data_IF_765700729690
#
_entry.id   IF_765700729690
#
_cell.length_a   1.000
_cell.length_b   1.000
_cell.length_c   1.000
_cell.angle_alpha   90.00
_cell.angle_beta   90.00
_cell.angle_gamma   90.00
#
_symmetry.space_group_name_H-M   'P 1'
#
loop_
_entity.id
_entity.type
_entity.pdbx_description
1 polymer ?
#
# COMPACT_ATOMS: atom_id res chain seq x y z
N UNK A 1 -11.60 -9.07 15.78
CA UNK A 1 -10.91 -7.81 15.21
C UNK A 1 -11.22 -7.71 13.88
N UNK A 2 -11.00 -6.44 13.13
CA UNK A 2 -10.89 -6.45 11.90
C UNK A 2 -9.72 -5.84 11.34
N UNK A 3 -9.63 -5.85 10.10
CA UNK A 3 -8.05 -5.35 9.62
C UNK A 3 -8.51 -4.54 8.38
N UNK A 4 -7.70 -3.45 8.33
CA UNK A 4 -7.24 -1.92 7.82
C UNK A 4 -6.41 -1.77 6.70
N UNK A 5 -6.49 -1.12 5.46
CA UNK A 5 -5.50 -0.66 4.92
C UNK A 5 -5.63 0.43 4.11
N UNK A 6 -4.49 1.30 4.20
CA UNK A 6 -4.47 2.62 3.93
C UNK A 6 -3.36 3.03 3.12
N UNK A 7 -3.01 4.26 2.62
CA UNK A 7 -2.18 5.07 1.94
C UNK A 7 -2.19 6.69 2.05
N UNK A 8 -0.98 7.10 2.41
CA UNK A 8 -1.29 8.23 1.85
C UNK A 8 0.15 9.04 0.87
N UNK A 9 -0.45 10.31 0.05
CA UNK A 9 0.68 11.01 -0.87
C UNK A 9 0.69 11.74 -0.71
N UNK A 10 2.23 12.21 -0.70
CA UNK A 10 2.60 13.72 -0.28
C UNK A 10 3.36 14.07 -1.91
N UNK A 11 3.54 15.31 -2.37
CA UNK A 11 4.33 15.81 -3.15
C UNK A 11 4.45 17.71 -2.04
N UNK A 12 5.85 17.37 -2.01
CA UNK A 12 7.04 17.85 -1.90
C UNK A 12 6.64 18.43 -0.19
N UNK A 13 6.50 17.20 0.49
CA UNK A 13 6.50 17.61 1.76
C UNK A 13 4.88 17.80 2.53
N UNK A 14 4.18 18.20 1.90
CA UNK A 14 2.84 18.56 1.88
C UNK A 14 1.73 16.68 1.40
N UNK A 15 0.92 16.71 2.48
CA UNK A 15 -0.09 15.97 2.27
C UNK A 15 -1.04 16.06 0.92
N UNK A 16 -1.05 15.18 -0.03
CA UNK A 16 -2.20 15.69 -1.20
C UNK A 16 -3.07 14.84 -1.01
N UNK A 17 -3.54 13.71 -0.64
CA UNK A 17 -4.28 12.84 -0.85
C UNK A 17 -4.14 11.73 0.24
N UNK A 18 -4.75 10.75 1.02
CA UNK A 18 -5.21 9.62 1.59
C UNK A 18 -6.20 9.14 1.11
N UNK A 19 -6.51 7.72 1.22
CA UNK A 19 -6.91 6.49 1.18
C UNK A 19 -6.94 5.24 2.23
N UNK A 20 -8.28 5.06 2.71
CA UNK A 20 -8.58 4.30 3.95
C UNK A 20 -9.36 2.86 2.98
N UNK A 21 -9.01 2.01 3.92
CA UNK A 21 -10.05 1.03 3.30
C UNK A 21 -10.02 -0.42 4.38
N UNK A 22 -11.90 -0.55 4.64
CA UNK A 22 -11.85 -1.71 5.51
C UNK A 22 -11.96 -2.95 5.01
N UNK A 23 -11.33 -3.81 5.45
CA UNK A 23 -10.80 -5.46 4.74
C UNK A 23 -11.82 -6.16 5.48
N UNK A 24 -12.76 -6.77 4.57
CA UNK A 24 -13.25 -8.21 5.33
C UNK A 24 -12.43 -9.16 6.57
N UNK A 25 -12.93 -9.47 7.48
CA UNK A 25 -12.62 -10.25 8.38
C UNK A 25 -11.51 -11.12 8.13
N UNK A 26 -12.01 -12.18 6.81
CA UNK A 26 -11.23 -13.04 6.53
C UNK A 26 -10.05 -12.84 5.66
N UNK A 27 -9.46 -11.29 5.46
CA UNK A 27 -8.11 -11.03 5.26
C UNK A 27 -7.44 -11.46 6.12
N UNK A 28 -5.98 -12.35 5.66
CA UNK A 28 -5.20 -12.56 6.37
C UNK A 28 -4.04 -10.81 6.37
N UNK A 29 -3.11 -10.42 7.42
CA UNK A 29 -2.55 -9.43 7.81
C UNK A 29 -1.16 -9.30 6.33
N UNK A 30 -0.87 -10.09 6.17
CA UNK A 30 -0.51 -10.28 4.73
C UNK A 30 -1.05 -9.80 3.45
N UNK A 31 -2.05 -10.23 3.48
CA UNK A 31 -3.27 -9.34 2.18
C UNK A 31 -3.52 -8.04 2.40
N UNK A 32 -3.43 -7.71 3.50
CA UNK A 32 -4.08 -6.27 4.41
C UNK A 32 -2.60 -5.32 3.94
N UNK A 33 -1.47 -5.63 4.32
CA UNK A 33 -0.19 -5.32 3.83
C UNK A 33 0.31 -4.78 2.82
N UNK A 34 -0.68 -5.41 1.58
CA UNK A 34 -0.52 -5.53 0.47
C UNK A 34 -1.79 -4.69 -0.21
N UNK A 35 -2.47 -4.53 -0.06
CA UNK A 35 -4.06 -3.69 -0.12
C UNK A 35 -3.48 -1.97 -0.65
N UNK A 36 -2.98 -1.94 0.46
CA UNK A 36 -2.75 -0.21 0.62
C UNK A 36 -1.61 0.30 -0.53
N UNK A 37 -0.45 -0.36 -0.92
CA UNK A 37 0.38 -0.60 -1.94
C UNK A 37 -0.31 -0.49 -3.16
N UNK A 38 -1.00 -1.39 -3.53
CA UNK A 38 -1.77 -1.99 -4.45
C UNK A 38 -2.86 -0.83 -5.53
N UNK A 39 -4.11 -0.34 -4.45
CA UNK A 39 -4.45 0.80 -4.53
C UNK A 39 -3.33 1.97 -5.02
N UNK A 40 -2.47 2.66 -3.99
CA UNK A 40 -1.99 3.59 -4.06
C UNK A 40 -1.08 3.07 -5.75
N UNK A 41 -0.61 2.07 -6.50
CA UNK A 41 -0.11 1.61 -7.94
C UNK A 41 -0.88 2.15 -9.14
N UNK A 42 -2.33 1.09 -8.49
CA UNK A 42 -3.47 1.66 -8.89
C UNK A 42 -3.69 3.04 -9.54
N UNK A 43 -3.71 4.30 -8.70
CA UNK A 43 -3.66 5.47 -8.68
C UNK A 43 -2.55 6.08 -9.48
N UNK A 44 -1.55 5.68 -8.76
CA UNK A 44 -0.31 6.19 -9.72
C UNK A 44 -0.08 5.61 -11.36
N UNK A 45 -1.15 4.89 -11.60
CA UNK A 45 -0.99 4.47 -13.28
C UNK A 45 -1.46 5.48 -13.59
N UNK A 46 -2.39 6.37 -13.01
CA UNK A 46 -3.20 7.29 -14.21
C UNK A 46 -2.63 8.67 -14.75
N UNK A 47 -1.80 8.19 -13.57
CA UNK A 47 -0.41 9.64 -13.92
C UNK A 47 0.89 8.79 -14.73
N UNK A 48 1.48 9.61 -15.55
CA UNK A 48 3.13 9.78 -16.15
C UNK A 48 4.03 10.25 -15.30
N UNK A 49 3.96 10.15 -14.04
CA UNK A 49 5.07 10.86 -12.97
C UNK A 49 5.84 9.86 -12.55
N UNK A 50 7.28 10.16 -12.33
CA UNK A 50 7.81 9.05 -11.71
C UNK A 50 7.19 8.96 -10.12
N UNK A 51 6.35 7.99 -9.44
CA UNK A 51 5.99 7.96 -8.34
C UNK A 51 6.55 6.80 -7.88
N UNK A 52 7.15 6.91 -6.25
CA UNK A 52 7.74 6.57 -4.87
C UNK A 52 6.40 5.63 -4.00
N UNK A 53 6.65 4.54 -4.03
CA UNK A 53 5.41 3.81 -3.48
C UNK A 53 6.21 2.94 -2.27
N UNK A 54 6.33 3.60 -0.71
CA UNK A 54 6.73 3.01 -0.05
C UNK A 54 5.90 2.26 1.14
N UNK A 55 6.61 1.08 1.47
CA UNK A 55 5.93 0.32 2.26
C UNK A 55 7.04 0.01 3.48
N UNK A 56 6.35 -0.21 4.93
CA UNK A 56 7.03 -0.84 5.53
C UNK A 56 6.87 -2.11 6.02
N UNK A 57 6.33 -2.99 5.04
CA UNK A 57 5.70 -4.52 4.93
C UNK A 57 7.40 -4.76 4.60
N UNK A 58 8.03 -5.52 5.13
CA UNK A 58 9.49 -6.27 4.45
C UNK A 58 9.05 -7.40 3.26
N UNK A 59 7.90 -7.93 4.29
CA UNK A 59 7.07 -9.11 3.89
C UNK A 59 6.52 -8.95 2.58
N UNK A 60 5.92 -7.81 2.42
CA UNK A 60 5.34 -7.15 0.98
C UNK A 60 6.41 -7.09 -0.23
N UNK A 61 7.42 -6.54 0.49
CA UNK A 61 8.45 -6.28 -0.56
C UNK A 61 9.01 -7.23 -0.64
N UNK A 62 9.90 -8.51 -0.12
CA UNK A 62 9.92 -9.51 -0.73
C UNK A 62 9.46 -10.19 -1.61
N UNK A 63 8.20 -10.48 -1.27
CA UNK A 63 7.02 -11.03 -2.16
C UNK A 63 6.87 -10.33 -3.35
N UNK A 64 6.84 -8.85 -3.11
CA UNK A 64 6.37 -8.51 -4.81
C UNK A 64 7.58 -8.60 -5.91
N UNK A 65 8.78 -9.08 -4.82
CA UNK A 65 10.48 -8.99 -5.47
C UNK A 65 10.71 -10.67 -6.01
N UNK A 66 9.88 -12.01 -5.39
CA UNK A 66 9.60 -13.26 -5.80
C UNK A 66 8.92 -13.32 -7.22
N UNK A 67 10.11 -13.32 -8.09
CA UNK A 67 9.16 -14.09 -9.75
C UNK A 67 7.88 -15.08 -9.84
N UNK A 68 8.38 -16.27 -8.61
CA UNK A 68 7.89 -17.25 -8.43
C UNK A 68 6.46 -17.58 -7.44
N UNK A 69 6.32 -16.35 -6.92
CA UNK A 69 5.35 -16.26 -5.94
C UNK A 69 4.15 -17.06 -6.54
N UNK A 70 2.97 -17.87 -5.69
CA UNK A 70 2.30 -18.20 -5.81
C UNK A 70 1.19 -17.41 -5.52
N UNK A 71 1.07 -16.36 -5.02
CA UNK A 71 0.24 -15.41 -4.14
C UNK A 71 -0.37 -14.47 -5.82
N UNK A 72 -1.68 -14.79 -6.06
CA UNK A 72 -2.42 -14.28 -7.07
C UNK A 72 -2.56 -12.31 -6.69
N UNK A 73 -2.52 -11.84 -5.36
CA UNK A 73 -2.69 -10.32 -5.24
C UNK A 73 -1.62 -9.71 -5.51
N UNK A 74 0.00 -10.47 -5.28
CA UNK A 74 1.66 -10.19 -5.47
C UNK A 74 1.63 -10.56 -6.68
N UNK A 75 0.74 -11.14 -7.66
CA UNK A 75 1.38 -11.33 -9.33
C UNK A 75 0.61 -10.57 -9.78
N UNK A 76 -0.49 -9.49 -9.29
CA UNK A 76 -1.36 -8.74 -9.85
C UNK A 76 -0.65 -7.34 -9.52
N UNK A 77 0.09 -7.38 -8.41
CA UNK A 77 0.84 -6.03 -8.37
C UNK A 77 1.87 -6.04 -8.99
N UNK A 78 2.94 -7.27 -9.20
CA UNK A 78 4.14 -6.92 -10.03
C UNK A 78 3.66 -7.02 -11.23
N UNK A 79 2.48 -7.51 -11.87
CA UNK A 79 2.03 -6.96 -13.69
C UNK A 79 1.57 -5.74 -13.15
N UNK A 80 1.06 -5.01 -12.45
CA UNK A 80 1.02 -3.35 -12.60
C UNK A 80 2.07 -2.84 -12.71
N UNK A 81 3.50 -3.38 -11.83
CA UNK A 81 4.71 -2.74 -11.65
C UNK A 81 5.52 -2.96 -13.04
N UNK A 82 5.03 -4.36 -13.75
CA UNK A 82 5.75 -3.90 -14.99
C UNK A 82 4.99 -3.38 -15.81
N UNK A 83 3.39 -2.73 -15.93
CA UNK A 83 3.03 -2.04 -16.75
C UNK A 83 3.54 -0.52 -16.78
N UNK A 84 3.84 -0.67 -15.35
CA UNK A 84 3.93 1.32 -15.23
C UNK A 84 5.03 1.26 -14.60
N UNK A 85 5.80 1.41 -15.60
CA UNK A 85 7.50 1.69 -15.49
C UNK A 85 7.83 2.51 -14.48
N UNK A 86 6.98 3.99 -14.45
CA UNK A 86 7.32 5.09 -13.84
C UNK A 86 7.00 4.70 -12.02
N UNK A 87 6.86 3.26 -11.75
CA UNK A 87 6.40 3.34 -10.59
C UNK A 87 7.40 2.57 -9.89
N UNK A 88 7.92 3.53 -8.59
CA UNK A 88 9.07 2.16 -7.86
C UNK A 88 8.22 1.98 -6.36
N UNK A 89 8.74 0.92 -6.58
CA UNK A 89 8.12 0.03 -4.99
C UNK A 89 9.05 -0.43 -4.21
N UNK A 90 9.17 0.31 -2.95
CA UNK A 90 10.84 0.61 -1.91
C UNK A 90 9.84 0.01 -0.57
N UNK A 91 11.17 -0.65 -0.02
CA UNK A 91 11.57 -0.22 1.59
C UNK A 91 11.63 0.76 2.17
N UNK A 92 10.70 0.94 3.28
CA UNK A 92 11.02 1.89 4.42
C UNK A 92 11.27 1.75 5.61
N UNK A 93 11.86 1.57 6.10
CA UNK A 93 11.99 1.26 7.61
C UNK A 93 11.28 2.02 8.67
N UNK A 94 10.72 1.77 9.36
CA UNK A 94 9.15 2.42 10.21
C UNK A 94 10.17 3.28 11.48
N UNK A 95 9.85 3.63 11.70
CA UNK A 95 10.52 5.03 12.74
C UNK A 95 11.09 5.72 12.94
N UNK A 96 11.98 5.76 11.48
CA UNK A 96 12.82 7.35 10.99
C UNK A 96 12.52 8.56 10.41
N UNK A 97 10.93 8.69 11.25
CA UNK A 97 10.45 9.89 11.32
C UNK A 97 9.78 10.88 9.97
N UNK A 98 9.24 9.55 9.64
CA UNK A 98 8.80 10.11 7.68
C UNK A 98 7.35 10.15 8.47
N UNK A 99 6.64 11.50 8.39
CA UNK A 99 5.36 12.01 8.92
C UNK A 99 4.40 10.71 8.07
N UNK A 100 4.85 10.69 6.39
CA UNK A 100 4.13 9.80 6.03
C UNK A 100 3.45 8.23 6.33
N UNK A 101 4.46 7.76 6.76
CA UNK A 101 4.50 6.47 7.81
C UNK A 101 3.25 6.12 8.47
N UNK A 102 3.80 7.35 9.67
CA UNK A 102 2.31 7.24 11.01
C UNK A 102 1.53 7.48 10.37
N UNK A 103 1.14 8.58 9.32
CA UNK A 103 0.22 8.92 9.06
C UNK A 103 -0.79 7.70 8.00
N UNK A 104 0.19 7.06 7.57
CA UNK A 104 -0.69 6.02 7.03
C UNK A 104 -1.01 4.74 8.13
N UNK A 105 -0.43 4.51 9.25
CA UNK A 105 -0.81 3.60 10.28
C UNK A 105 -1.66 4.02 11.10
N UNK A 106 -1.70 5.16 10.86
CA UNK A 106 -3.12 6.02 11.94
C UNK A 106 -4.41 6.06 11.31
N UNK A 107 -4.27 5.73 9.93
CA UNK A 107 -5.13 6.04 8.67
C UNK A 107 -5.62 3.93 9.09
N UNK A 108 -4.86 3.38 9.18
CA UNK A 108 -5.33 1.65 9.03
C UNK A 108 -6.29 1.39 9.88
N UNK A 109 -5.59 2.26 11.30
CA UNK A 109 -6.11 1.66 12.38
C UNK A 109 -7.72 2.05 13.08
N UNK A 110 -7.67 3.74 12.20
CA UNK A 110 -9.15 4.30 12.15
C UNK A 110 -9.83 3.73 11.65
N UNK A 111 -9.91 2.81 10.37
CA UNK A 111 -10.56 2.64 9.18
C UNK A 111 -11.03 1.40 9.96
N UNK A 112 -10.45 0.36 10.94
CA UNK A 112 -10.95 -0.30 11.50
C UNK A 112 -12.20 -0.01 12.43
N UNK A 113 -12.17 0.91 13.08
CA UNK A 113 -13.09 1.24 14.36
C UNK A 113 -14.53 1.88 13.32
N UNK A 114 -14.02 2.99 12.28
CA UNK A 114 -14.95 3.75 11.43
C UNK A 114 -15.34 3.52 10.18
N UNK A 115 -14.55 2.27 9.54
CA UNK A 115 -14.78 1.82 8.52
C UNK A 115 -15.80 1.73 7.50
N UNK A 116 -16.35 1.58 6.31
CA UNK A 116 -17.14 1.09 5.67
C UNK A 116 -16.43 -0.09 5.09
N UNK A 117 -16.82 -1.31 4.90
CA UNK A 117 -15.86 -2.28 4.42
C UNK A 117 -15.76 -2.45 2.63
N UNK A 118 -14.54 -2.63 2.45
CA UNK A 118 -14.40 -2.72 0.80
C UNK A 118 -14.83 -3.84 0.07
N UNK A 119 -16.03 -3.70 -0.79
CA UNK A 119 -16.37 -5.07 -1.33
C UNK A 119 -15.59 -5.10 -2.91
#
# INVERSE_FOLDING_TARGET
MGTGCSYCAFENGIKVLEWKGKLENFHRVFQAELMGPKEAIIRASQGNEITQIWTDSLSSVMAVLDPHTPHQLVRDIQSLLTQNRNILFRFIKVHVGYRGNDKADTLAKKVITEGVVMK
#
